data_IF_889477849595
#
_entry.id   IF_889477849595
#
_cell.length_a   1.000
_cell.length_b   1.000
_cell.length_c   1.000
_cell.angle_alpha   90.00
_cell.angle_beta   90.00
_cell.angle_gamma   90.00
#
_symmetry.space_group_name_H-M   'P 1'
#
loop_
_entity.id
_entity.type
_entity.pdbx_description
1 polymer ?
#
# COMPACT_ATOMS: atom_id res chain seq x y z
N UNK A 1 1.89 21.78 18.48
CA UNK A 1 0.92 21.42 19.70
C UNK A 1 2.05 20.60 20.52
N UNK A 2 3.29 19.84 19.93
CA UNK A 2 3.93 18.62 20.73
C UNK A 2 5.07 19.95 21.18
N UNK A 3 5.62 20.98 20.48
CA UNK A 3 6.87 22.03 20.66
C UNK A 3 6.25 23.24 21.88
N UNK A 4 4.53 23.42 21.68
CA UNK A 4 4.05 24.16 22.77
C UNK A 4 3.73 23.00 24.23
N UNK A 5 3.89 21.65 23.91
CA UNK A 5 3.36 21.45 25.27
C UNK A 5 4.93 20.53 25.55
N UNK A 6 6.13 20.54 25.09
CA UNK A 6 7.37 20.20 25.57
C UNK A 6 7.45 18.72 25.04
N UNK A 7 6.53 17.95 24.59
CA UNK A 7 6.65 16.65 24.17
C UNK A 7 7.83 16.06 23.13
N UNK A 8 7.96 17.14 22.27
CA UNK A 8 9.20 16.81 21.46
C UNK A 8 10.40 18.34 21.70
N UNK A 9 11.73 17.50 21.80
CA UNK A 9 13.08 18.53 21.41
C UNK A 9 12.29 19.58 20.50
N UNK A 10 13.04 20.55 20.34
CA UNK A 10 13.10 21.46 19.30
C UNK A 10 13.48 21.05 17.91
N UNK A 11 14.67 20.74 18.06
CA UNK A 11 15.36 19.96 17.37
C UNK A 11 14.41 18.90 16.34
N UNK A 12 13.75 18.15 17.26
CA UNK A 12 13.06 17.32 16.22
C UNK A 12 11.63 17.76 15.38
N UNK A 13 11.06 18.62 16.06
CA UNK A 13 10.27 19.44 15.42
C UNK A 13 10.46 20.07 14.47
N UNK A 14 11.99 20.69 14.07
CA UNK A 14 12.40 21.38 12.93
C UNK A 14 12.79 20.22 12.18
N UNK A 15 13.36 19.32 11.98
CA UNK A 15 13.39 18.04 11.94
C UNK A 15 12.53 17.84 10.61
N UNK A 16 11.42 17.00 11.84
CA UNK A 16 9.71 16.43 11.32
C UNK A 16 9.37 17.77 9.87
N UNK A 17 9.13 18.71 10.70
CA UNK A 17 9.51 20.36 9.54
C UNK A 17 9.79 20.02 7.91
N UNK A 18 10.84 20.17 8.01
CA UNK A 18 11.79 20.05 7.12
C UNK A 18 11.56 19.06 6.34
N UNK A 19 11.30 17.68 6.68
CA UNK A 19 10.98 16.35 6.11
C UNK A 19 9.36 16.65 5.50
N UNK A 20 8.88 17.12 5.89
CA UNK A 20 7.39 17.34 5.85
C UNK A 20 7.92 18.21 4.43
N UNK A 21 8.13 19.12 4.34
CA UNK A 21 8.73 20.12 3.39
C UNK A 21 8.78 19.63 2.14
N UNK A 22 9.68 18.57 2.16
CA UNK A 22 10.32 17.30 0.89
C UNK A 22 9.19 16.46 0.63
N UNK A 23 7.75 16.49 0.86
CA UNK A 23 7.04 15.63 0.97
C UNK A 23 6.42 15.74 -0.53
N UNK A 24 5.76 16.78 -1.07
CA UNK A 24 5.55 17.03 -2.53
C UNK A 24 6.32 16.37 -3.20
N UNK A 25 8.44 17.18 -3.53
CA UNK A 25 8.90 16.34 -4.39
C UNK A 25 9.04 14.65 -4.48
N UNK A 26 9.06 13.86 -3.25
CA UNK A 26 8.77 12.58 -3.01
C UNK A 26 7.57 12.26 -3.66
N UNK A 27 6.49 12.77 -3.66
CA UNK A 27 5.09 12.12 -4.23
C UNK A 27 5.53 12.23 -5.39
N UNK A 28 5.98 13.38 -6.14
CA UNK A 28 6.35 13.53 -7.15
C UNK A 28 7.02 12.50 -8.32
N UNK A 29 8.45 12.20 -7.57
CA UNK A 29 9.34 10.98 -7.40
C UNK A 29 8.76 9.51 -7.67
N UNK A 30 7.84 9.19 -6.39
CA UNK A 30 6.98 8.27 -6.28
C UNK A 30 5.75 8.15 -7.38
N UNK A 31 5.20 9.22 -8.48
CA UNK A 31 4.67 9.01 -8.88
C UNK A 31 5.12 8.83 -10.61
N UNK A 32 6.52 9.18 -10.92
CA UNK A 32 6.57 9.35 -11.79
C UNK A 32 7.68 7.69 -11.97
N UNK A 33 8.25 7.04 -10.66
CA UNK A 33 8.96 5.48 -10.78
C UNK A 33 7.97 4.59 -10.98
N UNK A 34 6.88 4.90 -10.01
CA UNK A 34 6.02 3.46 -10.36
C UNK A 34 4.90 3.93 -11.09
N UNK A 35 5.17 4.94 -12.17
CA UNK A 35 3.76 4.81 -13.22
C UNK A 35 3.58 3.31 -14.17
N UNK A 36 5.38 2.66 -14.59
CA UNK A 36 4.68 1.74 -15.70
C UNK A 36 5.25 0.26 -14.70
N UNK A 37 5.85 0.42 -13.26
CA UNK A 37 5.49 -0.97 -13.16
C UNK A 37 4.56 -0.98 -12.55
N UNK A 38 3.22 0.16 -12.09
CA UNK A 38 1.78 -0.56 -11.57
C UNK A 38 1.09 -0.58 -12.50
N UNK A 39 1.43 -0.31 -14.20
CA UNK A 39 0.11 -0.59 -15.06
C UNK A 39 0.64 -2.02 -15.51
N UNK A 40 1.62 -2.36 -15.48
CA UNK A 40 2.20 -3.87 -15.35
C UNK A 40 1.27 -4.87 -14.47
N UNK A 41 1.76 -4.20 -13.08
CA UNK A 41 0.68 -4.98 -12.21
C UNK A 41 -0.57 -4.98 -12.67
N UNK A 42 -1.17 -3.95 -12.65
CA UNK A 42 -2.68 -3.71 -13.62
C UNK A 42 -3.01 -4.87 -14.11
N UNK A 43 -2.30 -4.97 -15.41
CA UNK A 43 -2.42 -5.84 -16.70
C UNK A 43 -2.62 -7.51 -15.83
N UNK A 44 -1.55 -7.70 -14.91
CA UNK A 44 -1.92 -9.22 -14.24
C UNK A 44 -2.89 -8.80 -13.05
N UNK A 45 -3.51 -8.40 -12.64
CA UNK A 45 -4.40 -8.00 -11.75
C UNK A 45 -6.04 -7.79 -12.22
N UNK A 46 -6.37 -7.03 -13.09
CA UNK A 46 -7.37 -6.63 -13.88
C UNK A 46 -8.58 -7.89 -14.15
N UNK A 47 -7.73 -9.02 -13.95
CA UNK A 47 -8.61 -10.25 -13.72
C UNK A 47 -8.88 -11.10 -13.15
N UNK A 48 -8.13 -10.60 -11.90
CA UNK A 48 -8.32 -11.14 -10.61
C UNK A 48 -9.74 -10.73 -9.67
N UNK A 49 -10.29 -11.88 -8.70
CA UNK A 49 -11.52 -11.61 -8.95
C UNK A 49 -11.21 -11.07 -6.30
N UNK A 50 -10.26 -11.15 -6.14
CA UNK A 50 -9.67 -10.69 -4.93
C UNK A 50 -8.32 -10.25 -4.45
N UNK A 51 -7.88 -9.77 -3.33
CA UNK A 51 -6.93 -9.46 -3.46
C UNK A 51 -7.13 -8.85 -1.88
N UNK A 52 -5.41 -9.49 -0.98
CA UNK A 52 -5.22 -8.81 0.11
C UNK A 52 -3.87 -8.27 0.50
N UNK A 53 -4.19 -6.81 1.00
CA UNK A 53 -3.84 -5.88 1.24
C UNK A 53 -2.95 -6.14 2.89
N UNK A 54 -1.58 -6.08 3.12
CA UNK A 54 -1.33 -6.50 4.47
C UNK A 54 -0.16 -5.14 4.81
N UNK A 55 -0.33 -4.80 6.10
CA UNK A 55 0.36 -3.35 6.63
C UNK A 55 0.37 -3.59 7.80
N UNK A 56 2.08 -3.07 8.93
CA UNK A 56 2.00 -3.71 9.71
C UNK A 56 2.22 -2.15 10.71
N UNK A 57 1.19 -1.96 11.97
CA UNK A 57 1.63 -0.26 12.34
C UNK A 57 0.92 0.77 11.77
N UNK A 58 1.32 1.43 11.74
CA UNK A 58 0.82 2.80 10.77
C UNK A 58 0.91 2.40 8.87
N UNK A 59 1.31 1.40 8.48
CA UNK A 59 1.41 0.76 7.38
C UNK A 59 -0.35 -0.08 7.38
N UNK A 60 -0.83 -0.56 8.23
CA UNK A 60 -2.00 -1.36 8.21
C UNK A 60 -3.47 -0.44 7.99
N UNK A 61 -3.70 1.42 8.30
CA UNK A 61 -4.13 2.11 7.72
C UNK A 61 -4.01 2.18 5.97
N UNK A 62 -2.59 1.98 5.85
CA UNK A 62 -2.40 2.17 4.57
C UNK A 62 -3.20 1.09 3.79
N UNK A 63 -2.75 -0.14 4.11
CA UNK A 63 -3.72 -1.29 3.31
C UNK A 63 -5.16 -1.09 3.15
N UNK A 64 -5.62 -0.73 4.23
CA UNK A 64 -7.39 -0.53 4.23
C UNK A 64 -7.61 0.09 2.95
N UNK A 65 -6.96 1.67 3.19
CA UNK A 65 -6.61 2.22 1.97
C UNK A 65 -6.80 2.00 0.73
N UNK A 66 -5.87 0.99 0.55
CA UNK A 66 -5.30 0.57 -1.03
C UNK A 66 -6.56 -0.76 -1.17
N UNK A 67 -7.01 -1.68 -0.21
CA UNK A 67 -8.07 -2.11 -0.62
C UNK A 67 -9.38 -1.52 -1.17
N UNK A 68 -9.83 -0.15 -0.24
CA UNK A 68 -10.87 0.39 -0.33
C UNK A 68 -10.63 1.02 -1.30
N UNK A 69 -9.93 1.48 -1.86
CA UNK A 69 -9.73 2.55 -3.73
C UNK A 69 -9.90 1.36 -4.73
N UNK A 70 -9.03 -0.18 -4.55
CA UNK A 70 -9.76 -1.17 -5.00
C UNK A 70 -11.01 -1.41 -5.25
N UNK A 71 -11.59 -1.91 -4.38
CA UNK A 71 -13.36 -2.49 -4.29
C UNK A 71 -13.56 -1.38 -4.83
N UNK A 72 -13.42 0.33 -4.32
CA UNK A 72 -14.69 1.32 -4.69
C UNK A 72 -14.66 1.46 -6.34
N UNK A 73 -14.02 1.62 -7.13
CA UNK A 73 -13.41 1.92 -8.47
C UNK A 73 -13.41 0.77 -9.40
N UNK A 74 -12.98 -0.62 -9.09
CA UNK A 74 -12.50 -1.70 -10.26
C UNK A 74 -13.87 -3.21 -9.91
N UNK A 75 -14.12 -2.88 -8.74
CA UNK A 75 -15.45 -4.30 -8.28
C UNK A 75 -14.72 -5.15 -7.60
N UNK A 76 -13.13 -5.54 -7.90
CA UNK A 76 -12.66 -6.57 -7.27
C UNK A 76 -12.94 -6.51 -5.72
N UNK A 77 -12.93 -7.47 -5.00
CA UNK A 77 -13.38 -8.06 -3.46
C UNK A 77 -12.20 -7.86 -3.06
N UNK A 78 -11.40 -6.88 -2.33
CA UNK A 78 -10.06 -6.97 -1.56
C UNK A 78 -10.22 -6.45 -0.29
N UNK A 79 -9.27 -6.85 0.57
CA UNK A 79 -9.59 -7.07 2.05
C UNK A 79 -7.77 -6.57 2.64
N UNK A 80 -8.11 -5.00 3.45
CA UNK A 80 -7.05 -4.63 3.73
C UNK A 80 -6.67 -5.41 5.59
N UNK A 81 -5.53 -6.30 5.87
CA UNK A 81 -5.64 -6.81 7.24
C UNK A 81 -4.28 -6.31 7.83
N UNK A 82 -4.29 -6.56 9.32
CA UNK A 82 -2.91 -6.42 9.94
C UNK A 82 -1.96 -7.72 9.64
N UNK A 83 -1.05 -7.12 8.69
CA UNK A 83 -0.41 -8.57 8.89
C UNK A 83 0.30 -9.25 9.61
N UNK A 84 0.35 -8.93 11.36
CA UNK A 84 0.61 -9.85 12.26
C UNK A 84 -0.92 -10.76 12.41
N UNK A 85 -2.40 -10.87 12.21
CA UNK A 85 -3.36 -11.21 11.94
C UNK A 85 -3.24 -12.39 11.19
N UNK A 86 -2.82 -12.49 9.83
CA UNK A 86 -2.92 -13.00 8.66
C UNK A 86 -2.85 -14.61 8.67
N UNK A 87 -2.17 -14.81 10.29
CA UNK A 87 -1.71 -16.67 10.14
C UNK A 87 -3.34 -16.89 10.81
N UNK A 88 -4.40 -15.80 11.43
CA UNK A 88 -5.76 -16.25 11.81
C UNK A 88 -7.26 -16.09 11.22
N UNK A 89 -6.83 -16.89 10.51
CA UNK A 89 -7.64 -16.97 9.18
C UNK A 89 -7.25 -16.45 7.54
N UNK A 90 -6.91 -14.90 7.39
CA UNK A 90 -6.76 -15.18 5.85
C UNK A 90 -5.67 -16.22 5.02
N UNK A 91 -4.60 -16.40 5.92
CA UNK A 91 -3.71 -16.98 5.44
C UNK A 91 -4.32 -18.82 4.46
N UNK A 92 -5.81 -18.67 5.13
CA UNK A 92 -6.25 -20.00 3.93
C UNK A 92 -6.34 -19.78 2.83
N UNK A 93 -6.70 -18.59 2.26
CA UNK A 93 -7.14 -17.89 1.23
C UNK A 93 -5.77 -17.97 0.59
N UNK A 94 -4.39 -17.61 0.42
CA UNK A 94 -3.70 -17.47 0.11
C UNK A 94 -3.50 -18.50 -1.13
N UNK A 95 -3.51 -18.15 -2.65
CA UNK A 95 -2.94 -19.18 -3.57
C UNK A 95 -2.48 -18.69 -4.81
N UNK A 96 -2.06 -19.25 -5.77
CA UNK A 96 -1.01 -18.91 -6.54
C UNK A 96 -1.98 -17.69 -7.42
N UNK A 97 -3.43 -17.63 -7.17
CA UNK A 97 -4.44 -16.30 -8.11
C UNK A 97 -4.45 -15.49 -7.22
N UNK A 98 -4.44 -15.65 -5.76
CA UNK A 98 -4.65 -14.74 -5.47
C UNK A 98 -3.47 -13.76 -5.27
N UNK A 99 -3.55 -11.81 -5.36
CA UNK A 99 -2.51 -11.34 -5.46
C UNK A 99 -2.33 -10.90 -3.51
N UNK A 100 -1.24 -10.64 -3.33
CA UNK A 100 -0.95 -10.40 -1.90
C UNK A 100 -0.25 -8.99 -2.01
N UNK A 101 -0.61 -7.88 -1.60
CA UNK A 101 0.02 -6.17 -1.08
C UNK A 101 0.69 -6.26 -0.14
N UNK A 102 1.55 -6.20 -0.42
CA UNK A 102 2.60 -5.92 0.87
C UNK A 102 2.85 -4.11 1.21
N UNK A 103 2.70 -3.19 2.69
CA UNK A 103 3.11 -2.20 2.63
C UNK A 103 4.68 -2.75 3.37
N UNK A 104 6.01 -2.65 2.84
CA UNK A 104 7.00 -3.29 3.97
C UNK A 104 7.95 -1.72 4.03
N UNK A 105 7.38 -0.64 4.21
CA UNK A 105 7.93 0.58 3.81
C UNK A 105 8.41 0.63 5.93
N UNK A 106 7.73 0.47 7.32
CA UNK A 106 8.30 0.41 8.18
C UNK A 106 9.86 -0.39 8.84
N UNK A 107 10.43 0.33 8.87
CA UNK A 107 11.67 -0.07 9.61
C UNK A 107 11.94 -0.50 11.05
N UNK A 108 10.90 -0.40 12.42
CA UNK A 108 10.83 -0.90 13.42
C UNK A 108 10.49 -2.11 13.82
N UNK A 109 9.52 -2.61 12.33
CA UNK A 109 8.82 -3.93 12.43
C UNK A 109 9.13 -4.92 10.92
N UNK A 110 10.27 -4.43 10.29
CA UNK A 110 10.75 -4.81 9.45
C UNK A 110 11.19 -6.41 9.06
N UNK A 111 12.11 -6.88 10.22
CA UNK A 111 11.70 -8.54 10.38
C UNK A 111 10.59 -8.93 10.07
N UNK A 112 9.70 -8.45 10.83
CA UNK A 112 8.64 -9.02 10.96
C UNK A 112 7.74 -9.28 9.77
N UNK A 113 7.69 -7.87 9.35
CA UNK A 113 7.46 -8.18 7.50
C UNK A 113 7.80 -8.78 6.54
N UNK A 114 9.38 -8.73 6.69
CA UNK A 114 9.92 -10.27 5.82
C UNK A 114 9.24 -11.64 6.40
N UNK A 115 9.13 -11.77 7.46
CA UNK A 115 8.82 -13.18 8.12
C UNK A 115 7.02 -13.78 7.27
N UNK A 116 6.21 -12.20 7.30
CA UNK A 116 5.32 -12.04 6.53
C UNK A 116 4.85 -12.69 5.02
N UNK A 117 5.78 -12.16 4.39
CA UNK A 117 6.15 -11.81 3.13
C UNK A 117 6.52 -13.59 2.34
N UNK A 118 7.67 -14.00 3.61
CA UNK A 118 8.13 -15.67 3.80
C UNK A 118 7.34 -16.66 3.56
N UNK A 119 6.37 -16.30 4.46
CA UNK A 119 4.67 -17.32 4.88
C UNK A 119 3.78 -17.34 3.73
N UNK A 120 4.03 -15.93 2.83
CA UNK A 120 2.96 -16.05 1.31
C UNK A 120 4.41 -16.51 0.95
N UNK A 121 4.84 -16.62 0.51
CA UNK A 121 5.88 -17.32 -0.89
C UNK A 121 6.07 -18.95 -0.57
N UNK A 122 5.93 -19.55 0.23
CA UNK A 122 5.60 -20.66 0.65
C UNK A 122 4.52 -21.15 0.41
N UNK A 123 3.55 -21.07 0.48
CA UNK A 123 2.26 -20.87 -0.09
C UNK A 123 2.02 -20.52 -1.74
N UNK A 124 2.87 -19.97 -2.25
CA UNK A 124 3.11 -19.52 -4.05
C UNK A 124 1.91 -18.79 -4.19
N UNK A 125 1.76 -17.68 -3.17
CA UNK A 125 0.81 -16.84 -3.22
C UNK A 125 1.52 -15.80 -4.33
N UNK A 126 0.92 -15.19 -4.99
CA UNK A 126 1.55 -13.77 -5.77
C UNK A 126 1.74 -12.42 -5.10
N UNK A 127 2.89 -12.28 -4.93
CA UNK A 127 3.60 -11.32 -4.23
C UNK A 127 3.91 -9.77 -4.88
N UNK A 128 3.43 -8.56 -3.96
CA UNK A 128 3.51 -7.64 -4.63
C UNK A 128 3.78 -6.42 -3.93
N UNK A 129 4.95 -6.10 -3.24
CA UNK A 129 5.60 -5.22 -2.60
C UNK A 129 5.70 -3.69 -2.43
N UNK A 130 5.00 -2.92 -1.75
CA UNK A 130 5.80 -1.21 -1.47
C UNK A 130 6.75 -1.50 -0.67
N UNK A 131 8.15 -0.77 -1.01
CA UNK A 131 9.24 -1.17 -0.03
C UNK A 131 9.98 0.55 -0.48
N UNK A 132 11.02 1.04 0.76
CA UNK A 132 11.66 2.13 0.29
C UNK A 132 12.92 1.17 0.07
N UNK A 133 13.08 2.76 -1.27
CA UNK A 133 14.38 2.39 -1.96
C UNK A 133 15.71 2.03 -1.63
N UNK A 134 15.78 1.06 -2.01
CA UNK A 134 17.13 0.26 -1.53
C UNK A 134 16.81 -1.41 -0.69
N UNK A 135 15.84 -1.12 -0.43
CA UNK A 135 15.49 -2.46 -0.17
C UNK A 135 15.37 -3.70 -1.16
N UNK A 136 16.53 -4.41 -0.15
CA UNK A 136 17.12 -5.77 -1.39
C UNK A 136 16.41 -6.63 -0.73
N UNK A 137 16.30 -6.68 0.17
CA UNK A 137 15.64 -8.48 1.07
C UNK A 137 13.88 -8.97 0.67
N UNK A 138 13.09 -7.80 1.11
CA UNK A 138 11.73 -8.17 0.35
C UNK A 138 11.63 -8.37 -0.86
N UNK A 139 12.53 -6.80 -1.66
CA UNK A 139 12.27 -7.04 -3.48
C UNK A 139 13.23 -8.60 -3.73
N UNK A 140 13.94 -9.28 -3.24
CA UNK A 140 14.37 -10.71 -4.12
C UNK A 140 13.15 -11.92 -3.15
N UNK A 141 12.03 -11.98 -2.64
CA UNK A 141 11.00 -12.55 -2.38
C UNK A 141 9.98 -11.92 -3.07
N UNK A 142 9.79 -10.96 -3.38
CA UNK A 142 8.27 -10.25 -4.41
C UNK A 142 8.54 -10.70 -5.99
N UNK A 143 7.60 -10.72 -6.49
CA UNK A 143 6.78 -10.65 -8.01
C UNK A 143 7.86 -9.27 -8.23
N UNK A 144 6.80 -8.65 -7.95
CA UNK A 144 6.66 -7.03 -8.44
C UNK A 144 6.88 -5.94 -6.92
N UNK A 145 8.26 -5.29 -7.75
CA UNK A 145 8.36 -4.46 -6.21
C UNK A 145 7.94 -2.67 -6.52
N UNK A 146 7.56 -1.86 -5.96
CA UNK A 146 7.02 -0.34 -6.15
C UNK A 146 7.97 0.09 -5.24
N UNK A 147 9.00 0.44 -5.53
CA UNK A 147 10.12 1.67 -4.41
C UNK A 147 9.64 2.93 -4.58
N UNK A 148 9.65 3.29 -2.92
CA UNK A 148 9.37 4.52 -2.82
C UNK A 148 10.20 5.66 -2.05
N UNK A 149 10.51 6.92 -2.28
CA UNK A 149 12.12 7.63 -1.46
C UNK A 149 11.68 7.12 -0.42
N UNK A 150 13.09 7.25 0.41
CA UNK A 150 13.07 7.33 1.94
C UNK A 150 12.58 8.40 2.61
N UNK A 151 11.96 8.25 3.68
CA UNK A 151 11.12 9.54 4.72
C UNK A 151 11.33 8.64 6.23
N UNK A 152 11.15 9.77 7.02
CA UNK A 152 10.27 9.93 8.19
C UNK A 152 9.38 8.32 8.46
N UNK A 153 9.22 7.69 9.23
CA UNK A 153 7.93 6.38 9.34
C UNK A 153 6.72 7.21 9.46
N UNK A 154 6.84 8.02 10.30
CA UNK A 154 4.83 9.04 10.14
C UNK A 154 5.00 9.30 9.10
N UNK A 155 5.92 9.72 8.04
CA UNK A 155 5.29 10.64 6.49
C UNK A 155 4.98 9.16 5.64
N UNK A 156 5.50 7.73 5.73
CA UNK A 156 5.61 6.89 5.07
C UNK A 156 4.62 5.94 4.09
N UNK A 157 3.56 6.42 4.95
CA UNK A 157 2.18 6.44 4.48
C UNK A 157 1.39 7.32 3.79
N UNK A 158 1.73 8.71 3.71
CA UNK A 158 1.76 9.48 2.50
C UNK A 158 2.15 9.11 1.16
N UNK A 159 3.74 8.66 1.19
CA UNK A 159 4.39 8.05 -0.16
C UNK A 159 3.46 6.65 -1.00
N UNK A 160 3.18 5.61 0.16
CA UNK A 160 3.10 4.78 0.42
C UNK A 160 1.53 4.25 -0.21
N UNK A 161 0.29 5.24 -0.07
CA UNK A 161 -0.95 5.22 -0.49
C UNK A 161 -0.84 5.52 -2.18
N UNK A 162 -0.05 6.47 -2.48
CA UNK A 162 0.02 7.23 -4.18
C UNK A 162 0.37 5.87 -5.03
N UNK A 163 1.20 4.61 -4.92
CA UNK A 163 0.90 3.54 -5.98
C UNK A 163 -0.06 2.97 -6.14
N UNK A 164 -0.68 2.62 -4.30
CA UNK A 164 -2.16 2.24 -4.24
C UNK A 164 -2.92 2.68 -4.93
N UNK A 165 -3.23 3.80 -5.03
CA UNK A 165 -4.49 4.93 -5.62
C UNK A 165 -4.18 4.52 -7.40
N UNK A 166 -2.60 4.26 -7.38
CA UNK A 166 -2.58 4.15 -8.93
C UNK A 166 -2.63 3.25 -9.82
N UNK A 167 -3.05 2.40 -8.74
CA UNK A 167 -2.76 0.71 -8.58
C UNK A 167 -4.71 0.53 -9.24
N UNK A 168 -5.31 1.36 -8.46
CA UNK A 168 -6.37 0.42 -8.31
C UNK A 168 -6.73 1.64 -9.32
N UNK A 169 -6.59 3.11 -9.89
CA UNK A 169 -6.94 3.34 -11.10
C UNK A 169 -6.86 2.76 -12.64
N UNK A 170 -5.31 2.20 -12.41
CA UNK A 170 -5.34 1.34 -13.70
C UNK A 170 -5.80 0.13 -13.91
N UNK A 171 -6.42 -0.58 -13.05
CA UNK A 171 -7.08 -1.72 -12.58
C UNK A 171 -8.32 -1.35 -13.21
N UNK A 172 -9.12 -0.39 -12.45
CA UNK A 172 -10.75 -0.48 -13.40
C UNK A 172 -10.68 0.63 -14.30
N UNK A 173 -9.62 1.55 -15.02
CA UNK A 173 -9.75 1.64 -16.67
C UNK A 173 -9.35 0.51 -17.47
N UNK A 174 -8.40 -0.24 -17.29
CA UNK A 174 -8.01 -1.67 -17.46
C UNK A 174 -9.68 -2.76 -17.80
N UNK A 175 -10.23 -2.29 -16.64
CA UNK A 175 -11.94 -3.10 -16.99
C UNK A 175 -12.81 -2.14 -16.94
N UNK A 176 -12.23 -1.21 -17.65
CA UNK A 176 -13.92 -0.40 -18.68
C UNK A 176 -14.93 -0.30 -17.24
N UNK A 177 -14.36 0.07 -16.17
CA UNK A 177 -15.05 0.85 -15.00
C UNK A 177 -14.80 2.33 -15.24
N UNK A 178 -16.02 3.04 -14.55
CA UNK A 178 -15.95 4.36 -14.87
C UNK A 178 -15.56 4.96 -13.51
N UNK A 179 -14.49 5.62 -13.12
CA UNK A 179 -13.21 5.73 -12.07
C UNK A 179 -13.80 7.09 -11.29
N UNK A 180 -15.15 7.38 -12.25
CA UNK A 180 -15.40 9.11 -11.59
C UNK A 180 -16.61 9.27 -11.14
N UNK A 181 -17.46 8.11 -11.53
CA UNK A 181 -19.07 7.51 -10.91
C UNK A 181 -18.81 6.46 -10.36
N UNK A 182 -18.31 5.80 -9.83
CA UNK A 182 -18.34 4.06 -9.70
C UNK A 182 -19.85 4.28 -9.56
N UNK A 183 -20.66 2.43 -9.77
CA UNK A 183 -21.41 2.25 -9.20
C UNK A 183 -21.77 2.36 -7.57
N UNK A 184 -22.89 2.19 -7.38
CA UNK A 184 -23.24 2.63 -5.91
C UNK A 184 -23.11 3.65 -4.63
N UNK A 185 -21.95 4.35 -5.55
CA UNK A 185 -21.17 5.26 -4.59
C UNK A 185 -22.04 6.58 -4.89
N UNK A 186 -22.23 7.82 -3.87
CA UNK A 186 -22.92 9.02 -4.02
C UNK A 186 -21.92 10.08 -2.80
N UNK A 187 -21.71 11.32 -3.53
CA UNK A 187 -20.68 12.49 -2.57
C UNK A 187 -22.19 12.49 -1.22
N UNK A 188 -22.92 12.30 -1.26
CA UNK A 188 -23.83 12.59 -0.07
C UNK A 188 -24.99 11.34 -0.75
N UNK A 189 -25.20 10.30 0.35
CA UNK A 189 -26.67 9.27 0.54
C UNK A 189 -27.88 10.67 0.89
N UNK A 190 -28.92 10.41 0.10
CA UNK A 190 -30.36 11.18 0.00
C UNK A 190 -31.14 10.32 0.35
N UNK A 191 -30.85 8.50 0.35
CA UNK A 191 -32.11 8.05 0.54
C UNK A 191 -32.04 7.16 1.89
N UNK A 192 -33.31 7.20 2.44
CA UNK A 192 -33.12 6.76 3.88
C UNK A 192 -34.19 5.45 3.69
#
# INVERSE_FOLDING_TARGET
LSELTGYLPKSKVVELIHELSLIPDKIQTTLERSNDIVKEIASQMKDCTNALYLGRLQNFPVALEGALKLKEISYIHAEGYPAAEMKHGPIALIDKDMPVIFIATNKSTYEKVVSNVQEVKTRNGKIISIVTEGDELVKNMSDYVIEIPDTVCTYSPLLATIPLQLLAYYIAVMRGCNVDQPRNLAKSVTVE
#
